data_IF_484671624493
#
_entry.id   IF_484671624493
#
_cell.length_a   1.000
_cell.length_b   1.000
_cell.length_c   1.000
_cell.angle_alpha   90.00
_cell.angle_beta   90.00
_cell.angle_gamma   90.00
#
_symmetry.space_group_name_H-M   'P 1'
#
loop_
_entity.id
_entity.type
_entity.pdbx_description
1 polymer ?
#
# COMPACT_ATOMS: atom_id res chain seq x y z
N UNK A 1 -25.42 15.84 -59.51
CA UNK A 1 -24.13 15.65 -58.39
C UNK A 1 -25.05 15.17 -57.13
N UNK A 2 -25.66 15.80 -56.21
CA UNK A 2 -25.83 15.73 -55.03
C UNK A 2 -26.06 14.16 -54.41
N UNK A 3 -26.91 13.34 -55.11
CA UNK A 3 -27.19 12.23 -54.88
C UNK A 3 -26.61 11.10 -55.00
N UNK A 4 -25.45 11.23 -55.65
CA UNK A 4 -23.96 10.79 -55.63
C UNK A 4 -23.02 10.90 -54.76
N UNK A 5 -23.03 11.89 -53.90
CA UNK A 5 -22.55 12.54 -52.68
C UNK A 5 -23.02 11.75 -51.50
N UNK A 6 -24.44 12.19 -51.34
CA UNK A 6 -25.47 11.18 -50.37
C UNK A 6 -25.06 9.40 -50.49
N UNK A 7 -25.09 9.24 -52.00
CA UNK A 7 -24.11 7.26 -51.26
C UNK A 7 -23.07 7.06 -50.91
N UNK A 8 -22.03 8.07 -51.45
CA UNK A 8 -20.71 7.96 -50.29
C UNK A 8 -20.54 8.13 -49.14
N UNK A 9 -21.22 9.19 -48.53
CA UNK A 9 -21.71 9.14 -46.85
C UNK A 9 -22.45 7.91 -46.52
N UNK A 10 -23.57 7.41 -47.24
CA UNK A 10 -23.98 6.18 -46.70
C UNK A 10 -23.23 5.17 -46.60
N UNK A 11 -22.48 5.01 -47.67
CA UNK A 11 -21.13 3.55 -47.90
C UNK A 11 -20.10 3.77 -46.56
N UNK A 12 -19.69 4.89 -46.20
CA UNK A 12 -19.06 5.07 -45.02
C UNK A 12 -19.49 4.44 -43.57
N UNK A 13 -20.84 4.92 -43.65
CA UNK A 13 -21.55 4.27 -42.20
C UNK A 13 -21.72 3.02 -42.61
N UNK A 14 -21.82 2.01 -43.43
CA UNK A 14 -21.79 0.25 -43.63
C UNK A 14 -20.45 -0.22 -43.00
N UNK A 15 -19.36 0.56 -42.11
CA UNK A 15 -18.60 -0.34 -41.65
C UNK A 15 -19.18 -1.53 -40.96
N UNK A 16 -19.31 -2.99 -41.77
CA UNK A 16 -19.35 -4.07 -41.16
C UNK A 16 -19.17 -4.59 -39.58
N UNK A 17 -20.60 -5.04 -38.77
CA UNK A 17 -19.97 -5.58 -37.29
C UNK A 17 -18.67 -5.59 -36.91
N UNK A 18 -18.39 -6.97 -37.64
CA UNK A 18 -16.68 -7.38 -37.64
C UNK A 18 -15.74 -6.42 -37.91
N UNK A 19 -15.59 -5.36 -38.43
CA UNK A 19 -14.81 -4.70 -38.76
C UNK A 19 -14.85 -3.75 -37.73
N UNK A 20 -15.68 -3.27 -36.84
CA UNK A 20 -15.63 -2.32 -35.57
C UNK A 20 -15.24 -3.42 -34.93
N UNK A 21 -15.61 -4.64 -34.78
CA UNK A 21 -14.96 -5.22 -33.21
C UNK A 21 -13.65 -5.84 -33.36
N UNK A 22 -13.38 -5.58 -34.86
CA UNK A 22 -11.51 -5.80 -34.97
C UNK A 22 -10.81 -4.84 -34.40
N UNK A 23 -11.54 -3.42 -34.88
CA UNK A 23 -10.74 -1.90 -34.49
C UNK A 23 -10.90 -2.47 -33.38
N UNK A 24 -11.91 -2.37 -32.28
CA UNK A 24 -12.16 -2.36 -31.17
C UNK A 24 -10.86 -2.77 -30.53
N UNK A 25 -10.81 -4.30 -30.64
CA UNK A 25 -9.47 -5.50 -30.42
C UNK A 25 -8.42 -4.68 -30.47
N UNK A 26 -8.38 -4.29 -31.60
CA UNK A 26 -6.75 -3.86 -31.85
C UNK A 26 -6.64 -2.65 -30.84
N UNK A 27 -7.56 -1.69 -31.24
CA UNK A 27 -7.14 -0.41 -30.01
C UNK A 27 -6.78 -0.98 -28.44
N UNK A 28 -7.43 -2.02 -28.16
CA UNK A 28 -7.82 -2.54 -26.75
C UNK A 28 -5.91 -3.09 -26.58
N UNK A 29 -5.87 -4.25 -27.58
CA UNK A 29 -4.94 -4.50 -27.57
C UNK A 29 -3.46 -3.76 -27.62
N UNK A 30 -3.79 -2.44 -28.22
CA UNK A 30 -2.51 -1.67 -28.55
C UNK A 30 -2.49 -0.72 -27.06
N UNK A 31 -3.40 -0.91 -26.54
CA UNK A 31 -3.60 0.24 -25.00
C UNK A 31 -3.24 -0.81 -24.14
N UNK A 32 -3.55 -1.91 -24.04
CA UNK A 32 -3.00 -2.93 -23.59
C UNK A 32 -1.29 -3.15 -23.42
N UNK A 33 -0.88 -3.18 -24.69
CA UNK A 33 0.28 -3.31 -24.96
C UNK A 33 1.40 -2.01 -24.29
N UNK A 34 0.96 -0.81 -24.51
CA UNK A 34 1.39 0.58 -24.04
C UNK A 34 1.24 0.90 -22.51
N UNK A 35 0.12 -0.08 -21.72
CA UNK A 35 0.01 -0.08 -20.58
C UNK A 35 1.05 -0.98 -19.72
N UNK A 36 1.21 -2.22 -20.76
CA UNK A 36 2.81 -3.08 -20.38
C UNK A 36 4.16 -2.72 -20.64
N UNK A 37 4.08 -2.01 -21.60
CA UNK A 37 5.76 -1.30 -22.29
C UNK A 37 6.06 -0.54 -21.59
N UNK A 38 5.03 0.03 -21.00
CA UNK A 38 5.19 1.76 -20.43
C UNK A 38 5.13 1.65 -19.30
N UNK A 39 5.03 0.61 -18.24
CA UNK A 39 5.04 0.53 -16.49
C UNK A 39 6.23 -0.11 -16.22
N UNK A 40 7.49 0.78 -16.01
CA UNK A 40 8.63 1.43 -15.14
C UNK A 40 7.76 0.68 -13.73
N UNK A 41 8.99 -0.25 -13.36
CA UNK A 41 8.20 -0.71 -11.76
C UNK A 41 8.01 0.43 -10.69
N UNK A 42 7.05 0.79 -10.87
CA UNK A 42 6.89 1.23 -9.29
C UNK A 42 6.40 0.95 -7.84
N UNK A 43 7.76 0.94 -7.79
CA UNK A 43 7.75 1.16 -6.37
C UNK A 43 6.90 1.75 -5.35
N UNK A 44 5.82 1.20 -4.76
CA UNK A 44 4.77 2.06 -4.13
C UNK A 44 5.16 1.91 -2.66
N UNK A 45 6.50 1.24 -1.84
CA UNK A 45 6.68 0.78 -0.66
C UNK A 45 7.99 1.65 -0.27
N UNK A 46 7.77 2.55 0.75
CA UNK A 46 8.80 3.32 1.19
C UNK A 46 9.60 2.34 1.76
N UNK A 47 11.06 2.71 1.16
CA UNK A 47 12.52 2.19 1.28
C UNK A 47 12.90 3.39 2.58
N UNK A 48 13.60 2.59 3.29
CA UNK A 48 14.66 3.48 4.11
C UNK A 48 15.52 3.80 3.78
N UNK A 49 15.99 5.06 3.30
CA UNK A 49 16.99 5.81 2.14
C UNK A 49 18.12 6.81 3.13
N UNK A 50 17.74 7.39 4.70
CA UNK A 50 19.08 7.35 5.85
C UNK A 50 18.21 7.86 6.79
N UNK A 51 19.30 7.37 7.63
CA UNK A 51 18.96 7.39 8.97
C UNK A 51 20.33 8.73 9.55
N UNK A 52 19.66 8.93 11.12
CA UNK A 52 20.80 10.08 11.52
C UNK A 52 20.64 9.51 12.93
N UNK A 53 21.43 9.08 13.64
CA UNK A 53 22.64 8.67 12.80
C UNK A 53 23.00 7.93 11.98
N UNK A 54 23.91 7.51 11.20
CA UNK A 54 24.26 6.59 10.12
C UNK A 54 24.23 4.76 10.88
N UNK A 55 23.53 4.33 10.10
CA UNK A 55 23.31 3.01 10.71
C UNK A 55 25.25 2.36 10.54
N UNK A 56 24.87 1.38 11.71
CA UNK A 56 26.73 0.99 12.16
C UNK A 56 27.47 1.96 12.32
N UNK A 57 27.08 3.61 12.81
CA UNK A 57 28.28 4.43 12.72
C UNK A 57 28.33 4.37 14.24
N UNK A 58 29.57 4.68 15.31
CA UNK A 58 30.12 5.11 15.77
C UNK A 58 29.97 6.65 16.76
N UNK A 59 29.64 7.03 17.30
CA UNK A 59 29.57 8.67 17.83
C UNK A 59 30.45 8.55 18.73
N UNK A 60 31.39 9.89 19.17
CA UNK A 60 31.69 10.33 20.45
C UNK A 60 30.80 10.37 21.55
N UNK A 61 29.93 10.97 21.23
CA UNK A 61 28.68 11.53 21.88
C UNK A 61 27.24 11.23 21.81
N UNK A 62 26.11 11.29 23.11
CA UNK A 62 24.74 10.66 22.75
C UNK A 62 24.44 11.85 21.51
N UNK A 63 23.41 11.33 20.78
CA UNK A 63 22.83 11.48 19.79
C UNK A 63 21.35 12.69 20.95
N UNK A 64 20.76 13.62 20.22
CA UNK A 64 19.19 13.92 21.18
C UNK A 64 18.66 13.36 20.67
N UNK A 65 18.31 12.92 18.89
CA UNK A 65 17.35 12.29 18.34
C UNK A 65 17.95 11.44 17.35
N UNK A 66 17.55 10.42 16.94
CA UNK A 66 16.96 9.58 15.30
C UNK A 66 16.20 10.28 14.92
N UNK A 67 16.67 10.04 13.97
CA UNK A 67 15.94 10.88 12.21
C UNK A 67 16.06 9.50 11.59
N UNK A 68 14.86 9.71 10.71
CA UNK A 68 14.86 8.34 9.43
C UNK A 68 14.36 9.39 8.12
N UNK A 69 14.70 8.32 7.03
CA UNK A 69 14.37 9.12 5.86
C UNK A 69 14.16 8.14 4.63
N UNK A 70 12.68 8.13 4.09
CA UNK A 70 12.01 7.58 3.67
C UNK A 70 12.23 7.76 1.54
N UNK A 71 12.07 6.83 1.11
CA UNK A 71 11.99 7.04 -0.38
C UNK A 71 10.48 7.81 -0.47
N UNK A 72 9.32 7.77 0.08
CA UNK A 72 7.89 8.04 0.15
C UNK A 72 7.68 8.12 1.09
N UNK A 73 6.40 9.27 1.34
CA UNK A 73 5.72 9.84 2.34
C UNK A 73 4.95 8.07 2.88
N UNK A 74 5.11 8.89 4.65
CA UNK A 74 4.67 7.67 5.60
C UNK A 74 3.96 7.96 6.56
N UNK A 75 3.35 7.34 7.13
CA UNK A 75 2.28 7.51 8.13
C UNK A 75 2.51 6.80 9.61
N UNK A 76 2.98 7.62 10.62
CA UNK A 76 3.32 7.55 12.16
C UNK A 76 2.48 7.27 13.04
N UNK A 77 2.24 6.61 13.74
CA UNK A 77 1.75 6.28 15.27
C UNK A 77 2.99 6.67 16.30
N UNK A 78 2.25 7.09 17.46
CA UNK A 78 2.96 7.41 18.62
C UNK A 78 5.06 6.63 18.80
N UNK A 79 4.39 5.47 18.43
CA UNK A 79 5.06 3.95 17.93
C UNK A 79 5.86 3.79 17.17
N UNK A 80 6.06 4.45 16.44
CA UNK A 80 6.84 4.68 14.98
C UNK A 80 8.18 4.18 15.27
N UNK A 81 8.66 4.80 15.59
CA UNK A 81 10.16 4.41 16.24
C UNK A 81 10.64 4.63 17.44
N UNK A 82 11.25 3.48 17.39
CA UNK A 82 11.64 2.64 18.95
C UNK A 82 13.21 2.88 19.46
N UNK A 83 13.73 3.18 20.57
CA UNK A 83 15.41 3.11 20.43
C UNK A 83 15.63 2.42 22.17
N UNK A 84 16.61 1.19 21.54
CA UNK A 84 16.47 0.42 23.00
C UNK A 84 17.94 0.81 23.04
N UNK A 85 18.44 0.63 24.56
CA UNK A 85 19.62 0.41 24.88
C UNK A 85 20.43 -0.91 24.77
N UNK A 86 21.74 -1.64 24.75
CA UNK A 86 22.17 -2.57 25.31
C UNK A 86 21.34 -3.71 25.79
N UNK A 87 20.95 -3.23 27.03
CA UNK A 87 19.92 -3.62 27.99
C UNK A 87 18.55 -4.25 26.97
N UNK A 88 17.82 -3.22 26.03
CA UNK A 88 16.72 -3.52 25.70
C UNK A 88 15.99 -2.85 26.35
N UNK A 89 16.40 -1.73 26.79
CA UNK A 89 15.55 -0.79 28.17
C UNK A 89 14.72 0.05 26.76
N UNK A 90 13.80 1.14 26.79
CA UNK A 90 13.50 1.78 26.05
C UNK A 90 13.93 3.10 26.39
N UNK A 91 14.62 4.36 25.20
CA UNK A 91 15.28 5.40 25.69
C UNK A 91 15.05 6.46 24.76
N UNK A 92 14.14 5.74 24.14
CA UNK A 92 13.50 7.34 23.55
C UNK A 92 12.11 8.04 24.36
N UNK A 93 11.71 9.13 24.01
CA UNK A 93 10.64 10.15 24.79
C UNK A 93 9.08 9.67 23.98
N UNK A 94 9.39 8.83 23.06
CA UNK A 94 7.99 8.71 21.97
C UNK A 94 7.66 9.44 21.66
N UNK A 95 6.43 9.14 20.99
CA UNK A 95 6.32 10.45 19.66
C UNK A 95 6.57 10.72 18.77
N UNK A 96 6.69 9.77 17.96
CA UNK A 96 7.30 9.89 16.59
C UNK A 96 7.07 10.87 15.87
N UNK A 97 7.56 11.82 15.05
CA UNK A 97 6.90 12.67 14.40
C UNK A 97 7.60 13.11 13.15
N UNK A 98 6.94 13.66 12.14
CA UNK A 98 7.46 14.08 10.69
C UNK A 98 8.88 15.39 11.22
N UNK A 99 10.09 14.84 10.45
CA UNK A 99 11.09 16.38 10.57
C UNK A 99 10.74 17.42 9.90
N UNK A 100 10.53 18.55 10.14
CA UNK A 100 10.11 19.60 9.68
C UNK A 100 9.16 19.62 8.15
N UNK A 101 7.64 19.24 8.78
CA UNK A 101 6.65 18.71 8.25
C UNK A 101 6.96 17.63 6.64
N UNK A 102 7.76 17.24 6.78
CA UNK A 102 8.59 16.70 5.26
C UNK A 102 7.38 14.91 6.29
N UNK A 103 6.48 14.50 5.40
CA UNK A 103 5.97 13.43 5.20
C UNK A 103 7.05 12.24 5.12
N UNK A 104 7.91 12.17 4.38
CA UNK A 104 8.86 10.92 3.94
C UNK A 104 9.88 11.31 5.30
N UNK A 105 9.73 11.78 6.49
CA UNK A 105 10.64 11.30 7.44
C UNK A 105 9.97 11.14 8.53
N UNK A 106 10.89 10.59 9.67
CA UNK A 106 10.34 10.42 10.65
C UNK A 106 11.26 10.42 11.66
N UNK A 107 11.40 11.03 13.18
CA UNK A 107 12.40 11.40 14.06
C UNK A 107 11.85 10.82 15.67
N UNK A 108 12.44 10.58 16.34
CA UNK A 108 12.29 10.39 17.75
C UNK A 108 13.38 11.13 18.84
N UNK A 109 12.82 12.10 19.97
CA UNK A 109 13.97 12.35 20.74
C UNK A 109 14.31 11.26 21.98
N UNK A 110 15.19 11.56 21.93
CA UNK A 110 16.39 10.10 23.33
C UNK A 110 16.70 11.06 24.20
N UNK A 111 16.07 10.74 25.59
CA UNK A 111 16.33 10.86 26.47
C UNK A 111 18.15 11.30 26.88
N UNK A 112 18.35 12.44 27.68
CA UNK A 112 19.86 12.98 27.61
C UNK A 112 20.26 12.22 28.88
N UNK A 113 21.53 12.34 28.54
CA UNK A 113 22.60 11.14 29.59
C UNK A 113 22.82 9.38 29.06
N UNK A 114 22.16 9.40 27.98
CA UNK A 114 22.76 7.49 27.44
C UNK A 114 24.07 7.55 27.95
N UNK A 115 24.56 6.11 28.33
CA UNK A 115 25.56 5.42 28.68
C UNK A 115 26.31 5.26 27.14
N UNK A 116 27.32 5.12 27.39
CA UNK A 116 28.28 4.06 25.93
C UNK A 116 27.76 3.17 25.76
N UNK A 117 27.85 2.57 24.55
CA UNK A 117 27.34 1.05 24.25
C UNK A 117 26.60 1.60 22.97
N UNK A 118 25.95 -0.08 22.34
CA UNK A 118 25.32 -0.25 20.97
C UNK A 118 23.96 0.06 21.07
N UNK A 119 23.40 0.64 20.26
CA UNK A 119 21.74 1.02 20.54
C UNK A 119 21.16 0.60 19.47
N UNK A 120 19.51 -0.34 19.43
CA UNK A 120 18.93 -0.65 18.50
C UNK A 120 17.82 0.25 18.28
N UNK A 121 17.29 0.69 17.40
CA UNK A 121 16.76 1.43 16.53
C UNK A 121 15.89 0.48 15.62
N UNK A 122 14.68 0.24 15.88
CA UNK A 122 13.36 -0.55 15.34
C UNK A 122 12.76 0.34 15.17
N UNK A 123 11.98 0.41 14.16
CA UNK A 123 10.98 1.59 13.34
C UNK A 123 10.06 0.34 12.50
N UNK A 124 8.63 1.54 12.59
CA UNK A 124 7.79 0.54 11.93
C UNK A 124 6.77 1.77 10.83
N UNK A 125 6.35 1.43 9.88
CA UNK A 125 5.73 3.07 9.52
C UNK A 125 4.71 2.61 8.15
N UNK A 126 3.62 3.42 7.75
CA UNK A 126 3.11 2.51 6.57
C UNK A 126 3.16 3.84 5.48
N UNK A 127 3.10 3.33 4.17
CA UNK A 127 3.65 3.72 3.18
C UNK A 127 2.67 4.62 2.82
N UNK A 128 3.13 5.16 1.82
CA UNK A 128 1.64 5.49 1.17
C UNK A 128 0.46 5.39 0.34
N UNK A 129 1.37 3.71 -0.31
CA UNK A 129 0.38 2.61 -0.41
C UNK A 129 -0.55 2.12 0.49
N UNK A 130 -0.48 2.07 1.50
CA UNK A 130 -1.11 1.41 2.62
C UNK A 130 -0.38 0.26 3.01
N UNK A 131 0.56 -0.14 2.66
CA UNK A 131 1.55 -0.94 3.34
C UNK A 131 2.54 -1.10 4.24
N UNK A 132 2.46 -1.50 5.45
CA UNK A 132 3.13 -1.36 6.37
C UNK A 132 4.63 -1.95 5.92
N UNK A 133 5.33 -0.86 6.38
CA UNK A 133 6.78 -1.39 6.48
C UNK A 133 7.70 -1.15 7.72
N UNK A 134 8.96 -1.91 7.66
CA UNK A 134 9.44 -1.77 9.15
C UNK A 134 10.97 -2.62 8.69
N UNK A 135 11.89 -2.60 9.89
CA UNK A 135 13.27 -2.47 9.69
C UNK A 135 13.54 -2.43 11.22
N UNK A 136 14.94 -2.61 11.23
CA UNK A 136 15.99 -2.30 12.51
C UNK A 136 17.20 -1.94 11.76
N UNK A 137 18.13 -0.86 13.34
CA UNK A 137 19.39 -0.92 12.64
C UNK A 137 19.93 -0.44 14.10
N UNK A 138 21.43 -0.32 14.03
CA UNK A 138 21.94 0.09 15.23
C UNK A 138 22.88 1.30 14.52
N UNK A 139 23.14 2.05 16.32
CA UNK A 139 24.23 3.24 16.01
C UNK A 139 25.02 2.50 17.54
N UNK A 140 25.96 2.66 17.91
CA UNK A 140 26.77 3.39 19.37
C UNK A 140 27.82 4.25 19.70
N UNK A 141 27.34 4.62 20.71
CA UNK A 141 27.55 6.01 21.34
C UNK A 141 29.58 5.01 22.31
N UNK A 142 30.31 6.13 22.35
CA UNK A 142 31.73 5.66 22.75
C UNK A 142 32.10 4.58 22.27
N UNK A 143 32.27 3.53 23.24
CA UNK A 143 32.56 1.88 22.73
C UNK A 143 31.05 0.73 22.57
N UNK A 144 31.28 0.00 21.14
CA UNK A 144 30.46 -0.35 21.02
C UNK A 144 30.12 -1.78 22.07
N UNK A 145 28.88 -2.33 22.22
CA UNK A 145 28.88 -2.99 22.98
C UNK A 145 27.94 -4.18 22.53
N UNK A 146 28.18 -5.47 22.74
CA UNK A 146 27.30 -6.66 22.53
C UNK A 146 25.42 -6.09 23.03
N UNK A 147 24.58 -5.65 21.85
CA UNK A 147 23.01 -5.66 22.18
C UNK A 147 22.30 -7.18 22.42
N UNK A 148 21.11 -7.26 23.82
CA UNK A 148 20.25 -8.29 23.99
C UNK A 148 19.22 -7.43 23.38
N UNK A 149 19.16 -6.44 22.53
CA UNK A 149 17.60 -6.29 21.92
C UNK A 149 17.34 -6.82 21.11
N UNK A 150 16.42 -7.70 21.45
CA UNK A 150 15.23 -9.00 20.59
C UNK A 150 14.84 -7.76 19.66
N UNK A 151 15.57 -8.01 18.04
CA UNK A 151 14.77 -7.15 17.09
C UNK A 151 13.65 -7.26 16.96
N UNK A 152 12.20 -6.68 17.40
CA UNK A 152 10.61 -7.12 17.13
C UNK A 152 10.79 -8.07 16.06
N UNK A 153 10.70 -8.94 15.86
CA UNK A 153 9.62 -9.81 14.75
C UNK A 153 8.93 -9.06 13.90
N UNK A 154 8.46 -8.01 13.52
CA UNK A 154 7.52 -7.55 13.04
C UNK A 154 7.27 -6.99 11.36
N UNK A 155 6.68 -9.18 11.58
CA UNK A 155 6.21 -8.97 10.03
C UNK A 155 4.45 -8.37 9.94
N UNK A 156 4.69 -6.87 9.81
CA UNK A 156 3.69 -6.30 9.74
C UNK A 156 3.06 -6.92 7.96
N UNK A 157 1.42 -7.48 8.40
CA UNK A 157 1.03 -8.10 7.57
C UNK A 157 0.76 -9.90 7.55
N UNK A 158 2.24 -10.35 8.26
CA UNK A 158 2.03 -11.95 8.11
C UNK A 158 1.34 -12.59 9.62
N UNK A 159 0.17 -11.84 10.08
CA UNK A 159 -0.90 -12.15 11.36
C UNK A 159 -2.34 -12.83 10.39
N UNK A 160 -2.87 -13.40 10.78
CA UNK A 160 -4.23 -13.24 10.60
C UNK A 160 -5.29 -12.47 9.73
N UNK A 161 -5.23 -11.47 10.10
CA UNK A 161 -5.32 -9.89 9.78
C UNK A 161 -4.95 -9.71 8.53
N UNK A 162 -3.66 -9.76 8.10
CA UNK A 162 -2.71 -9.52 6.79
C UNK A 162 -3.24 -10.63 5.96
N UNK A 163 -3.43 -11.62 5.76
CA UNK A 163 -3.91 -12.59 5.28
C UNK A 163 -5.66 -12.00 4.91
N UNK A 164 -6.27 -11.83 5.85
CA UNK A 164 -7.87 -11.35 5.45
C UNK A 164 -7.88 -10.04 5.02
N UNK A 165 -6.96 -9.27 4.98
CA UNK A 165 -7.26 -7.88 4.41
C UNK A 165 -6.49 -8.36 3.19
N UNK A 166 -5.64 -9.28 2.61
CA UNK A 166 -5.08 -9.17 1.71
C UNK A 166 -6.33 -10.18 0.85
N UNK A 167 -7.01 -10.94 1.38
CA UNK A 167 -8.14 -11.85 0.88
C UNK A 167 -9.36 -11.15 0.43
N UNK A 168 -9.96 -9.78 1.45
CA UNK A 168 -10.93 -9.21 1.04
C UNK A 168 -10.47 -8.24 0.37
N UNK A 169 -9.51 -7.53 0.07
CA UNK A 169 -8.82 -6.65 -1.13
C UNK A 169 -9.08 -7.48 -2.64
N UNK A 170 -8.59 -8.72 -2.90
CA UNK A 170 -8.90 -9.46 -3.96
C UNK A 170 -9.96 -10.14 -4.40
N UNK A 171 -10.83 -10.34 -3.50
CA UNK A 171 -12.43 -10.52 -3.22
C UNK A 171 -12.96 -9.01 -4.01
N UNK A 172 -12.73 -7.69 -3.25
CA UNK A 172 -12.71 -6.59 -4.01
C UNK A 172 -12.68 -6.39 -5.44
N UNK A 173 -11.30 -6.67 -5.71
CA UNK A 173 -10.98 -6.53 -7.19
C UNK A 173 -11.72 -7.78 -8.38
N UNK A 174 -11.83 -8.68 -7.59
CA UNK A 174 -12.54 -9.43 -8.43
C UNK A 174 -14.49 -9.43 -8.60
N UNK A 175 -14.81 -8.58 -7.44
CA UNK A 175 -16.21 -8.29 -7.42
C UNK A 175 -16.21 -6.80 -8.84
N UNK A 176 -14.97 -5.68 -8.90
CA UNK A 176 -15.41 -5.09 -9.59
C UNK A 176 -15.30 -5.24 -10.88
N UNK A 177 -14.36 -6.81 -11.41
CA UNK A 177 -13.96 -7.25 -12.64
C UNK A 177 -15.27 -7.64 -12.82
N UNK A 178 -15.99 -8.60 -11.94
CA UNK A 178 -17.25 -8.98 -12.34
C UNK A 178 -18.41 -7.81 -12.95
N UNK A 179 -18.49 -6.77 -12.03
CA UNK A 179 -19.27 -5.46 -12.58
C UNK A 179 -18.81 -4.93 -13.75
N UNK A 180 -17.89 -4.67 -13.47
CA UNK A 180 -17.30 -3.89 -14.71
C UNK A 180 -17.63 -4.45 -16.62
N UNK A 181 -17.03 -6.10 -16.01
CA UNK A 181 -16.79 -6.91 -17.31
C UNK A 181 -18.12 -6.93 -17.57
N UNK A 182 -18.69 -7.33 -16.82
CA UNK A 182 -20.49 -7.93 -17.25
C UNK A 182 -20.89 -6.32 -18.00
N UNK A 183 -21.18 -5.66 -16.89
CA UNK A 183 -21.80 -4.04 -17.74
C UNK A 183 -21.26 -3.60 -18.98
N UNK A 184 -20.16 -3.67 -19.13
CA UNK A 184 -19.38 -3.41 -20.53
C UNK A 184 -19.93 -4.59 -21.64
N UNK A 185 -20.00 -5.93 -21.22
CA UNK A 185 -20.61 -7.00 -22.42
C UNK A 185 -22.15 -6.77 -22.66
N UNK A 186 -22.86 -6.07 -21.21
CA UNK A 186 -24.12 -5.50 -21.38
C UNK A 186 -24.59 -4.33 -22.19
N UNK A 187 -23.68 -3.55 -21.97
CA UNK A 187 -23.71 -2.20 -22.93
C UNK A 187 -22.89 -2.30 -24.24
N UNK A 188 -22.06 -2.71 -24.85
CA UNK A 188 -21.69 -2.86 -25.88
C UNK A 188 -22.12 -4.05 -26.71
N UNK A 189 -22.48 -5.11 -26.40
CA UNK A 189 -22.55 -6.27 -27.21
C UNK A 189 -23.94 -7.03 -27.02
N UNK A 190 -24.17 -7.03 -25.58
CA UNK A 190 -26.11 -7.98 -25.40
C UNK A 190 -26.86 -7.04 -24.38
N UNK A 191 -27.52 -5.87 -24.91
CA UNK A 191 -28.33 -5.23 -23.98
C UNK A 191 -29.20 -6.33 -23.60
N UNK A 192 -30.06 -7.39 -24.44
CA UNK A 192 -30.79 -8.20 -23.77
C UNK A 192 -30.44 -8.90 -22.90
N UNK A 193 -29.07 -9.31 -22.76
CA UNK A 193 -28.73 -9.77 -21.54
C UNK A 193 -28.83 -9.69 -20.40
N UNK A 194 -29.02 -8.27 -19.70
CA UNK A 194 -29.66 -7.92 -18.35
C UNK A 194 -31.14 -8.32 -18.11
N UNK A 195 -31.55 -8.80 -18.93
CA UNK A 195 -33.10 -9.86 -18.21
C UNK A 195 -32.70 -11.57 -17.87
N UNK A 196 -31.16 -11.54 -18.33
CA UNK A 196 -31.17 -13.31 -17.98
C UNK A 196 -31.13 -13.35 -16.28
N UNK A 197 -30.84 -14.17 -15.70
CA UNK A 197 -31.27 -14.57 -14.39
C UNK A 197 -29.43 -14.89 -14.17
N UNK A 198 -29.02 -15.36 -15.26
CA UNK A 198 -27.36 -15.87 -14.31
C UNK A 198 -26.85 -14.63 -14.44
N UNK A 199 -27.13 -13.56 -15.51
CA UNK A 199 -26.51 -12.44 -15.20
C UNK A 199 -26.91 -11.43 -14.47
N UNK A 200 -27.83 -11.29 -14.06
CA UNK A 200 -28.29 -10.52 -12.67
C UNK A 200 -27.97 -11.23 -11.47
N UNK A 201 -27.85 -12.58 -11.38
CA UNK A 201 -26.79 -13.13 -10.28
C UNK A 201 -25.21 -12.95 -10.58
N UNK A 202 -24.43 -12.69 -11.42
CA UNK A 202 -23.11 -11.71 -11.38
C UNK A 202 -23.37 -10.99 -10.88
N UNK A 203 -23.79 -10.00 -11.97
CA UNK A 203 -24.09 -8.41 -11.13
C UNK A 203 -24.35 -8.30 -9.53
N UNK A 204 -25.44 -8.84 -8.83
CA UNK A 204 -25.29 -8.89 -7.69
C UNK A 204 -24.26 -9.57 -6.49
N UNK A 205 -23.94 -10.79 -7.35
CA UNK A 205 -22.79 -11.08 -6.34
C UNK A 205 -21.43 -10.36 -6.79
N UNK A 206 -21.16 -9.56 -8.00
CA UNK A 206 -19.81 -9.04 -8.03
C UNK A 206 -20.10 -7.67 -7.13
N UNK A 207 -21.63 -7.51 -6.76
CA UNK A 207 -21.83 -5.99 -6.19
C UNK A 207 -21.69 -6.30 -4.42
N UNK A 208 -21.98 -7.36 -4.14
CA UNK A 208 -22.38 -8.06 -3.07
C UNK A 208 -20.53 -8.44 -2.13
N UNK A 209 -20.08 -8.77 -3.14
CA UNK A 209 -18.40 -9.03 -3.24
C UNK A 209 -17.73 -7.72 -2.87
N UNK A 210 -17.96 -6.68 -3.68
CA UNK A 210 -17.64 -5.78 -3.57
C UNK A 210 -17.49 -4.62 -2.13
N UNK A 211 -18.96 -5.18 -1.56
CA UNK A 211 -19.74 -4.02 -0.59
C UNK A 211 -19.37 -4.57 0.71
N UNK A 212 -19.37 -6.73 0.43
CA UNK A 212 -18.57 -6.81 1.81
C UNK A 212 -17.47 -6.21 2.10
N UNK A 213 -16.48 -6.66 1.14
CA UNK A 213 -15.10 -6.47 0.53
C UNK A 213 -14.82 -4.76 1.75
N UNK A 214 -15.31 -3.88 0.88
CA UNK A 214 -14.87 -3.12 1.67
C UNK A 214 -15.29 -2.49 2.79
N UNK A 215 -16.42 -3.09 3.82
CA UNK A 215 -16.67 -3.27 4.91
C UNK A 215 -15.22 -4.19 5.86
N UNK A 216 -15.59 -5.08 5.13
CA UNK A 216 -14.12 -5.96 5.67
C UNK A 216 -12.77 -5.22 5.89
N UNK A 217 -12.64 -4.36 4.74
CA UNK A 217 -11.31 -4.10 4.66
C UNK A 217 -11.18 -2.16 5.47
N UNK A 218 -12.36 -1.85 6.10
CA UNK A 218 -12.36 -0.60 6.58
C UNK A 218 -12.64 -1.27 7.69
N UNK A 219 -13.06 -2.51 8.49
CA UNK A 219 -13.06 -2.92 9.81
C UNK A 219 -11.38 -3.07 10.46
N UNK A 220 -11.11 -4.18 9.37
CA UNK A 220 -9.36 -4.39 9.44
C UNK A 220 -8.12 -3.58 9.32
N UNK A 221 -8.76 -1.77 8.57
CA UNK A 221 -7.69 -0.93 8.23
C UNK A 221 -6.77 -1.01 10.14
N UNK A 222 -7.39 -0.84 11.14
CA UNK A 222 -7.24 -0.34 12.54
C UNK A 222 -6.31 -0.91 13.15
N UNK A 223 -6.28 -2.64 13.34
CA UNK A 223 -5.68 -3.98 13.15
C UNK A 223 -4.09 -3.71 12.58
N UNK A 224 -4.78 -4.02 11.04
CA UNK A 224 -3.44 -4.29 9.75
C UNK A 224 -2.25 -3.19 10.15
N UNK A 225 -3.03 -1.52 10.43
CA UNK A 225 -1.75 -0.46 10.28
C UNK A 225 -1.09 -0.57 12.04
N UNK A 226 -1.62 -1.03 13.08
CA UNK A 226 -1.15 -1.16 14.12
C UNK A 226 -0.12 -2.25 14.24
N UNK A 227 -0.30 -3.27 13.52
CA UNK A 227 0.37 -4.31 13.60
C UNK A 227 -0.20 -5.29 14.90
N UNK A 228 -1.24 -5.16 15.51
CA UNK A 228 -2.52 -5.61 16.21
C UNK A 228 -3.36 -7.40 15.77
N UNK A 229 -3.52 -8.07 16.63
CA UNK A 229 -4.56 -9.06 16.39
C UNK A 229 -5.95 -8.58 16.26
N UNK A 230 -6.85 -9.43 15.87
CA UNK A 230 -8.00 -9.64 15.44
C UNK A 230 -8.97 -8.82 16.68
N UNK A 231 -8.23 -8.86 17.91
CA UNK A 231 -8.84 -8.50 19.24
C UNK A 231 -8.66 -6.76 19.22
N UNK A 232 -7.60 -6.31 18.72
CA UNK A 232 -7.73 -4.69 18.90
C UNK A 232 -8.34 -4.00 17.37
N UNK A 233 -9.43 -4.43 16.86
CA UNK A 233 -10.51 -4.30 15.63
C UNK A 233 -12.00 -3.54 16.51
N UNK A 234 -11.94 -4.05 17.85
CA UNK A 234 -12.89 -3.99 18.91
C UNK A 234 -12.74 -3.06 19.77
N UNK A 235 -11.24 -2.84 20.23
CA UNK A 235 -10.62 -2.24 21.14
C UNK A 235 -11.21 -0.45 20.88
N UNK A 236 -12.17 0.00 21.91
CA UNK A 236 -12.33 1.55 21.60
C UNK A 236 -10.95 2.22 22.10
N UNK A 237 -10.71 3.43 21.02
CA UNK A 237 -9.62 4.23 20.95
C UNK A 237 -9.62 5.27 21.83
#
# INVERSE_FOLDING_TARGET
>A
MAAAARRRVAALLTVRPATRLTALLAVLAGAVALLLGGAAPASAHAALVSTDPARESVLAGAPRQVSLGFSESVLLSADSVRVLDPDGRRVDEGGARHTGGDARTASVRLRAGLPDGTFTVAWKAVSGDSHPVSGAFTFSVGAPSQTSAALPEQRAGEGAVGVLYDVARYVAYGGYALLVGTGALLVGCWHRGAAVRPVRRLLLGGWAAMLLSALALLLLRGPYTAGGGLGSAFAPG
#
